data_IF_579675204373
#
_entry.id   IF_579675204373
#
_cell.length_a   1.000
_cell.length_b   1.000
_cell.length_c   1.000
_cell.angle_alpha   90.00
_cell.angle_beta   90.00
_cell.angle_gamma   90.00
#
_symmetry.space_group_name_H-M   'P 1'
#
loop_
_entity.id
_entity.type
_entity.pdbx_description
1 polymer ?
#
# COMPACT_ATOMS: atom_id res chain seq x y z
N UNK A 1 1.70 2.06 -13.62
CA UNK A 1 0.42 1.73 -14.27
C UNK A 1 -0.31 0.58 -12.94
N UNK A 2 -1.79 0.73 -13.10
CA UNK A 2 -2.21 -0.52 -11.92
C UNK A 2 -3.66 -1.22 -12.63
N UNK A 3 -3.30 -2.20 -12.42
CA UNK A 3 -4.10 -3.57 -12.91
C UNK A 3 -5.21 -3.87 -11.96
N UNK A 4 -6.17 -3.53 -11.86
CA UNK A 4 -7.18 -4.69 -10.70
C UNK A 4 -8.01 -6.07 -11.70
N UNK A 5 -7.20 -7.33 -11.25
CA UNK A 5 -8.03 -8.28 -11.51
C UNK A 5 -9.15 -8.98 -10.73
N UNK A 6 -9.86 -9.90 -11.79
CA UNK A 6 -11.19 -10.38 -10.85
C UNK A 6 -11.29 -11.69 -11.28
N UNK A 7 -11.52 -12.69 -10.08
CA UNK A 7 -11.75 -14.19 -10.04
C UNK A 7 -12.40 -14.64 -11.50
N UNK A 8 -11.71 -15.36 -12.59
CA UNK A 8 -12.24 -15.49 -14.40
C UNK A 8 -11.43 -14.79 -14.65
N UNK A 9 -10.85 -14.13 -14.49
CA UNK A 9 -10.02 -13.34 -15.55
C UNK A 9 -8.88 -14.03 -15.63
N UNK A 10 -8.29 -14.52 -16.96
CA UNK A 10 -7.17 -15.58 -17.55
C UNK A 10 -5.72 -15.20 -16.51
N UNK A 11 -5.54 -13.52 -16.82
CA UNK A 11 -4.60 -13.15 -16.24
C UNK A 11 -4.57 -13.40 -14.48
N UNK A 12 -5.65 -13.54 -14.14
CA UNK A 12 -5.50 -13.71 -12.73
C UNK A 12 -5.25 -15.16 -12.47
N UNK A 13 -5.65 -15.77 -12.97
CA UNK A 13 -5.54 -17.67 -13.26
C UNK A 13 -3.65 -17.72 -12.73
N UNK A 14 -3.41 -16.84 -14.01
CA UNK A 14 -1.94 -16.92 -13.84
C UNK A 14 -0.78 -16.59 -12.78
N UNK A 15 -1.17 -15.34 -12.30
CA UNK A 15 -0.76 -14.97 -11.02
C UNK A 15 -1.36 -15.42 -9.78
N UNK A 16 -2.23 -16.44 -9.47
CA UNK A 16 -2.37 -16.59 -8.32
C UNK A 16 -1.58 -17.25 -7.29
N UNK A 17 -0.26 -17.89 -7.84
CA UNK A 17 0.45 -17.96 -6.83
C UNK A 17 0.94 -16.60 -6.30
N UNK A 18 1.19 -15.84 -7.00
CA UNK A 18 2.04 -14.45 -6.55
C UNK A 18 0.79 -13.85 -5.53
N UNK A 19 -0.48 -13.97 -5.77
CA UNK A 19 -1.67 -13.53 -4.98
C UNK A 19 -1.37 -14.24 -3.61
N UNK A 20 -0.58 -15.43 -3.39
CA UNK A 20 -0.65 -16.08 -2.39
C UNK A 20 0.56 -15.81 -1.55
N UNK A 21 1.80 -15.57 -2.15
CA UNK A 21 2.56 -14.97 -1.58
C UNK A 21 2.54 -13.83 -1.21
N UNK A 22 2.11 -12.94 -1.87
CA UNK A 22 2.07 -11.48 -1.21
C UNK A 22 1.10 -11.25 -0.72
N UNK A 23 -0.24 -11.57 -1.08
CA UNK A 23 -1.75 -11.07 -0.53
C UNK A 23 -2.03 -10.34 -1.61
N UNK A 24 -3.30 -9.52 -1.74
CA UNK A 24 -4.36 -9.11 -2.66
C UNK A 24 -3.94 -8.08 -3.76
N UNK A 25 -2.34 -7.28 -3.58
CA UNK A 25 -1.84 -6.72 -3.85
C UNK A 25 -0.20 -6.88 -4.02
N UNK A 26 0.34 -6.37 -4.98
CA UNK A 26 1.89 -6.84 -5.05
C UNK A 26 2.34 -5.75 -6.45
N UNK A 27 3.56 -5.40 -6.47
CA UNK A 27 4.13 -4.79 -7.67
C UNK A 27 4.82 -4.92 -8.12
N UNK A 28 5.34 -5.23 -9.64
CA UNK A 28 6.07 -5.87 -10.27
C UNK A 28 6.46 -5.23 -11.75
N UNK A 29 7.76 -4.75 -11.35
CA UNK A 29 8.49 -3.48 -12.57
C UNK A 29 7.54 -2.42 -11.95
N UNK A 30 7.04 -1.94 -13.06
CA UNK A 30 6.36 -0.18 -13.11
C UNK A 30 4.89 -0.28 -13.08
N UNK A 31 4.15 -2.12 -12.61
CA UNK A 31 2.74 -2.44 -12.34
C UNK A 31 2.81 -2.95 -11.36
N UNK A 32 1.84 -2.12 -10.93
CA UNK A 32 0.98 -2.86 -9.17
C UNK A 32 -0.66 -3.30 -9.72
N UNK A 33 -0.33 -4.85 -9.23
CA UNK A 33 -1.56 -5.87 -9.47
C UNK A 33 -2.17 -6.13 -8.39
N UNK A 34 -3.59 -5.86 -8.44
CA UNK A 34 -4.65 -5.96 -7.40
C UNK A 34 -5.39 -6.71 -7.79
N UNK A 35 -5.73 -7.90 -6.85
CA UNK A 35 -6.86 -8.84 -6.07
C UNK A 35 -8.03 -8.18 -5.81
N UNK A 36 -8.63 -7.69 -6.90
CA UNK A 36 -9.89 -7.04 -6.62
C UNK A 36 -11.22 -7.41 -5.94
N UNK A 37 -11.19 -9.00 -6.71
CA UNK A 37 -12.31 -9.81 -6.22
C UNK A 37 -11.72 -10.20 -4.36
N UNK A 38 -10.80 -10.13 -3.72
CA UNK A 38 -10.75 -10.46 -2.95
C UNK A 38 -10.53 -9.04 -1.95
N UNK A 39 -10.44 -8.54 -2.40
CA UNK A 39 -10.08 -6.72 -1.71
C UNK A 39 -12.08 -6.35 -1.52
N UNK A 40 -12.91 -6.69 -2.57
CA UNK A 40 -14.72 -6.30 -2.52
C UNK A 40 -15.15 -7.19 -1.59
N UNK A 41 -14.30 -8.33 -1.31
CA UNK A 41 -14.84 -9.36 -0.33
C UNK A 41 -14.16 -9.27 1.42
N UNK A 42 -13.29 -8.35 1.42
CA UNK A 42 -12.83 -7.99 2.40
C UNK A 42 -13.33 -6.73 3.03
N UNK A 43 -14.05 -5.98 2.27
CA UNK A 43 -15.09 -4.40 2.61
C UNK A 43 -14.01 -3.36 2.08
N UNK A 44 -12.68 -3.73 1.00
CA UNK A 44 -11.58 -2.92 1.11
C UNK A 44 -11.87 -2.21 -0.27
N UNK A 45 -12.97 -2.64 -0.93
CA UNK A 45 -13.18 -2.03 -2.56
C UNK A 45 -13.23 -0.33 -2.89
N UNK A 46 -13.45 0.14 -1.56
CA UNK A 46 -13.57 1.55 -1.86
C UNK A 46 -12.49 2.03 -2.81
N UNK A 47 -13.25 3.33 -3.59
CA UNK A 47 -12.04 4.07 -4.24
C UNK A 47 -10.78 4.78 -3.29
N UNK A 48 -11.13 5.41 -2.20
CA UNK A 48 -10.47 6.13 -1.04
C UNK A 48 -9.64 4.80 -0.99
N UNK A 49 -9.51 3.63 -0.08
CA UNK A 49 -8.93 2.56 0.05
C UNK A 49 -7.84 2.31 -0.92
N UNK A 50 -8.54 1.71 -2.39
CA UNK A 50 -7.24 1.48 -3.58
C UNK A 50 -6.49 2.59 -3.87
N UNK A 51 -6.54 3.29 -3.28
CA UNK A 51 -5.78 4.97 -3.76
C UNK A 51 -4.66 4.36 -2.44
N UNK A 52 -5.27 4.30 -1.47
CA UNK A 52 -3.89 3.71 -0.44
C UNK A 52 -2.79 2.51 -0.39
N UNK A 53 -3.81 1.37 -0.94
CA UNK A 53 -2.99 0.90 -1.59
C UNK A 53 -2.08 0.47 -2.74
N UNK A 54 -2.65 1.77 -3.23
CA UNK A 54 -1.64 1.60 -4.47
C UNK A 54 -0.16 2.50 -3.96
N UNK A 55 -0.84 3.96 -3.06
CA UNK A 55 0.58 4.37 -2.44
C UNK A 55 1.76 3.59 -1.49
N UNK A 56 0.89 2.34 -1.03
CA UNK A 56 1.66 1.29 0.03
C UNK A 56 2.65 0.70 -1.35
N UNK A 57 1.97 -0.05 -2.40
CA UNK A 57 2.82 -0.48 -3.22
C UNK A 57 3.95 0.29 -3.89
N UNK A 58 3.46 1.72 -3.91
CA UNK A 58 4.47 2.62 -4.52
C UNK A 58 5.41 2.70 -3.52
N UNK A 59 4.76 2.53 -2.52
CA UNK A 59 6.47 2.99 -1.28
C UNK A 59 7.08 1.62 -1.16
N UNK A 60 6.67 0.69 -1.37
CA UNK A 60 7.57 -0.66 -1.60
C UNK A 60 8.96 -0.37 -2.80
N UNK A 61 8.30 0.09 -3.64
CA UNK A 61 9.41 0.27 -5.00
C UNK A 61 10.12 1.79 -4.87
N UNK A 62 9.75 2.67 -4.22
CA UNK A 62 10.88 3.70 -3.90
C UNK A 62 11.70 3.25 -2.69
N UNK A 63 11.17 2.92 -2.00
CA UNK A 63 12.07 2.21 -0.62
C UNK A 63 13.10 0.88 -0.88
N UNK A 64 12.97 0.46 -2.60
CA UNK A 64 13.49 -0.83 -2.99
C UNK A 64 13.71 -1.95 -1.84
N UNK A 65 12.24 -2.19 -1.42
CA UNK A 65 12.43 -3.03 -0.42
C UNK A 65 12.32 -4.66 -1.48
N UNK A 66 13.46 -5.30 -0.52
CA UNK A 66 13.15 -6.69 -1.93
C UNK A 66 12.18 -8.11 -0.91
N UNK A 67 12.58 -7.82 0.15
CA UNK A 67 11.38 -8.90 0.70
C UNK A 67 10.09 -8.32 1.62
N UNK A 68 9.38 -9.52 1.67
CA UNK A 68 8.25 -8.76 2.86
C UNK A 68 8.50 -9.20 4.32
N UNK A 69 8.83 -8.20 4.97
CA UNK A 69 8.70 -8.49 6.37
C UNK A 69 8.10 -7.14 6.92
N UNK A 70 8.14 -7.02 8.48
CA UNK A 70 6.98 -6.51 9.33
C UNK A 70 7.84 -5.10 9.18
N UNK A 71 9.22 -4.92 9.45
CA UNK A 71 9.34 -3.36 9.30
C UNK A 71 9.11 -2.71 7.87
N UNK A 72 9.45 -3.45 6.68
CA UNK A 72 9.15 -3.48 5.30
C UNK A 72 7.26 -2.98 4.68
N UNK A 73 6.54 -3.61 5.71
CA UNK A 73 5.48 -3.54 5.57
C UNK A 73 4.79 -2.47 6.74
N UNK A 74 5.27 -1.74 7.92
CA UNK A 74 4.98 -0.84 8.22
C UNK A 74 6.11 0.69 7.60
N UNK A 75 7.19 0.60 6.91
CA UNK A 75 7.27 1.44 6.05
C UNK A 75 6.59 1.84 4.90
N UNK A 76 6.55 1.00 4.00
CA UNK A 76 5.84 1.08 2.79
C UNK A 76 3.88 1.44 3.56
N UNK A 77 3.53 1.28 4.39
CA UNK A 77 2.19 1.64 4.94
C UNK A 77 2.84 3.10 5.40
N UNK A 78 3.61 3.32 6.19
CA UNK A 78 3.53 4.88 6.92
C UNK A 78 3.60 5.95 5.59
N UNK A 79 5.30 5.51 4.26
CA UNK A 79 5.31 6.71 3.36
C UNK A 79 4.15 6.42 2.42
N UNK A 80 2.85 5.63 2.33
CA UNK A 80 1.99 5.28 2.01
C UNK A 80 0.80 6.77 2.39
N UNK A 81 0.99 6.49 4.00
CA UNK A 81 0.20 7.48 4.78
C UNK A 81 0.77 8.97 4.14
N UNK A 82 2.23 9.18 4.15
CA UNK A 82 2.26 10.51 3.83
C UNK A 82 2.15 10.84 2.42
N UNK A 83 2.50 9.81 1.21
CA UNK A 83 2.03 10.08 -0.10
C UNK A 83 0.66 10.76 -0.07
N UNK A 84 -0.21 10.08 0.44
CA UNK A 84 -1.83 10.29 0.69
C UNK A 84 -1.68 12.00 1.18
N UNK A 85 -1.40 12.17 2.12
CA UNK A 85 -1.28 13.52 2.94
C UNK A 85 -0.86 14.91 1.71
N UNK A 86 -0.14 14.69 1.64
CA UNK A 86 1.06 15.49 0.01
C UNK A 86 0.14 15.87 -0.78
N UNK A 87 -0.52 14.34 -1.01
CA UNK A 87 -1.75 14.67 -2.34
C UNK A 87 -2.63 15.61 -1.84
N UNK A 88 -3.25 15.51 -0.79
CA UNK A 88 -4.75 16.27 0.24
C UNK A 88 -5.64 15.07 -0.03
N UNK A 89 -5.10 13.26 -0.04
CA UNK A 89 -6.42 12.65 0.08
C UNK A 89 -6.47 11.63 1.36
N UNK A 90 -6.97 12.75 1.83
CA UNK A 90 -7.47 12.60 3.41
C UNK A 90 -7.88 11.25 3.78
N UNK A 91 -9.12 10.90 3.10
CA UNK A 91 -9.45 9.47 3.40
C UNK A 91 -9.24 8.60 3.68
N UNK A 92 -8.00 8.56 2.62
CA UNK A 92 -7.31 7.47 2.16
C UNK A 92 -5.98 7.70 2.85
N UNK A 93 -5.62 8.65 3.58
CA UNK A 93 -4.60 8.67 4.55
C UNK A 93 -5.50 8.43 5.97
N UNK A 94 -6.52 8.50 6.10
CA UNK A 94 -7.16 8.23 7.62
C UNK A 94 -7.11 6.52 7.81
N UNK A 95 -7.89 5.74 6.34
CA UNK A 95 -7.56 4.89 6.35
C UNK A 95 -6.15 3.92 6.32
N UNK A 96 -5.21 4.15 5.93
CA UNK A 96 -3.91 4.07 6.04
C UNK A 96 -3.57 4.12 7.63
N UNK A 97 -3.88 5.38 7.96
CA UNK A 97 -3.79 5.46 9.70
C UNK A 97 -4.04 4.47 10.30
N UNK A 98 -5.74 3.63 10.36
CA UNK A 98 -5.98 2.78 10.84
C UNK A 98 -5.58 1.07 10.53
N UNK A 99 -5.36 1.29 9.17
CA UNK A 99 -4.48 -0.03 8.63
C UNK A 99 -2.54 0.15 9.62
N UNK A 100 -2.30 1.18 9.72
CA UNK A 100 -1.20 0.98 10.53
C UNK A 100 -1.29 1.08 12.26
N UNK A 101 -2.40 1.23 12.61
CA UNK A 101 -2.58 1.13 14.12
C UNK A 101 -2.78 -0.71 14.44
N UNK A 102 -3.51 -1.40 13.09
CA UNK A 102 -3.75 -2.20 13.23
C UNK A 102 -2.96 -3.47 13.16
N UNK A 103 -1.78 -3.11 12.28
CA UNK A 103 -0.80 -3.94 12.33
C UNK A 103 0.35 -3.72 13.49
N UNK A 104 0.25 -2.53 13.83
CA UNK A 104 1.84 -2.27 14.41
C UNK A 104 1.68 -1.85 16.31
N UNK A 105 3.06 -2.27 16.48
CA UNK A 105 2.26 -1.90 18.41
C UNK A 105 3.04 -0.48 18.42
N UNK A 106 3.41 0.13 17.59
CA UNK A 106 3.47 1.66 17.90
C UNK A 106 2.25 2.08 16.84
N UNK A 107 2.24 3.72 17.63
CA UNK A 107 1.05 4.24 17.23
C UNK A 107 2.02 5.47 15.77
N UNK A 108 0.89 5.70 14.80
CA UNK A 108 1.30 6.41 13.71
C UNK A 108 2.10 7.64 14.08
N UNK A 109 1.77 8.57 15.19
CA UNK A 109 1.85 9.82 15.76
C UNK A 109 3.41 9.41 16.16
N UNK A 110 3.47 8.66 16.78
CA UNK A 110 4.71 8.22 17.73
C UNK A 110 5.39 8.47 16.52
N UNK A 111 5.41 6.83 15.93
CA UNK A 111 6.23 6.15 14.73
C UNK A 111 6.71 8.13 13.27
N UNK A 112 5.74 8.24 13.43
CA UNK A 112 5.83 10.02 12.66
C UNK A 112 6.51 11.16 13.33
N UNK A 113 6.70 10.88 14.36
CA UNK A 113 7.56 11.97 15.41
C UNK A 113 9.10 11.37 15.04
N UNK A 114 9.08 10.11 15.26
CA UNK A 114 10.44 9.46 14.82
C UNK A 114 11.26 9.71 13.34
N UNK A 115 10.69 9.02 12.16
CA UNK A 115 10.64 8.87 11.03
C UNK A 115 10.09 10.01 9.95
N UNK A 116 9.61 11.34 10.56
CA UNK A 116 9.02 12.20 9.67
C UNK A 116 10.39 12.57 8.38
N UNK A 117 11.15 12.55 9.16
CA UNK A 117 12.59 13.28 8.74
C UNK A 117 12.95 12.64 7.28
N UNK A 118 13.14 11.21 7.79
CA UNK A 118 13.48 10.24 6.46
C UNK A 118 12.99 10.35 5.61
N UNK A 119 11.40 10.06 5.69
CA UNK A 119 10.70 9.95 4.56
C UNK A 119 9.80 10.92 3.77
N UNK A 120 9.61 11.96 4.47
CA UNK A 120 8.79 12.97 3.89
C UNK A 120 9.67 13.46 2.66
N UNK A 121 10.74 13.89 2.17
CA UNK A 121 11.55 13.96 0.34
C UNK A 121 10.75 13.27 -0.43
N UNK A 122 10.74 11.45 0.45
CA UNK A 122 10.39 10.82 -0.58
C UNK A 122 8.58 11.17 -1.41
N UNK A 123 7.90 11.18 -0.34
CA UNK A 123 6.47 11.89 -0.76
C UNK A 123 6.29 12.79 -1.18
N UNK A 124 7.29 13.83 -0.95
CA UNK A 124 7.22 15.33 -1.57
C UNK A 124 7.39 14.96 -3.22
N UNK A 125 8.47 14.47 -3.60
CA UNK A 125 9.00 14.13 -4.64
C UNK A 125 7.97 13.75 -6.03
N UNK A 126 6.81 13.09 -5.32
CA UNK A 126 5.97 12.16 -6.07
C UNK A 126 4.49 13.49 -6.60
N UNK A 127 4.63 14.69 -6.08
CA UNK A 127 3.78 15.93 -6.17
C UNK A 127 3.48 16.15 -8.37
#
# INVERSE_FOLDING_TARGET
MVIYLEKGDEKYNDLQDQFEEHGYAFINGNTIIVDYTTLKRLGYGSKEHLIFIESHEISHKILNHKSVKQETETEADYLGILICLEHNLRKSAEIGIKNFKSRNNISFKKYDLINRDKFINFAKKLK
#
